data_IF_563101377446
#
_entry.id   IF_563101377446
#
_cell.length_a   1.000
_cell.length_b   1.000
_cell.length_c   1.000
_cell.angle_alpha   90.00
_cell.angle_beta   90.00
_cell.angle_gamma   90.00
#
_symmetry.space_group_name_H-M   'P 1'
#
loop_
_entity.id
_entity.type
_entity.pdbx_description
1 polymer ?
#
# COMPACT_ATOMS: atom_id res chain seq x y z
N UNK A 1 9.55 14.22 6.35
CA UNK A 1 7.91 14.40 6.45
C UNK A 1 6.78 13.97 5.70
N UNK A 2 6.01 13.10 6.70
CA UNK A 2 4.95 11.96 6.30
C UNK A 2 3.91 11.58 6.92
N UNK A 3 3.21 10.84 6.72
CA UNK A 3 2.05 10.02 7.56
C UNK A 3 2.30 8.83 8.29
N UNK A 4 1.70 8.79 9.56
CA UNK A 4 2.12 7.74 10.23
C UNK A 4 0.94 6.91 9.98
N UNK A 5 1.15 5.64 9.38
CA UNK A 5 -0.22 5.00 8.96
C UNK A 5 -0.32 3.26 9.67
N UNK A 6 -1.42 2.75 9.77
CA UNK A 6 -1.39 1.54 10.18
C UNK A 6 -2.70 0.63 9.35
N UNK A 7 -2.19 -0.82 8.69
CA UNK A 7 -3.02 -1.69 7.89
C UNK A 7 -3.28 -2.32 8.69
N UNK A 8 -5.07 -2.22 8.33
CA UNK A 8 -5.94 -3.39 9.49
C UNK A 8 -7.05 -3.97 8.48
N UNK A 9 -7.35 -5.11 9.13
CA UNK A 9 -7.95 -6.05 8.25
C UNK A 9 -9.41 -6.33 9.03
N UNK A 10 -10.37 -5.87 8.37
CA UNK A 10 -11.72 -6.02 9.35
C UNK A 10 -12.35 -7.54 9.00
N UNK A 11 -11.68 -7.97 8.64
CA UNK A 11 -12.00 -10.09 8.29
C UNK A 11 -10.90 -11.11 8.79
N UNK A 12 -9.44 -10.61 8.99
CA UNK A 12 -9.02 -11.31 9.80
C UNK A 12 -7.70 -11.05 10.84
N UNK A 13 -7.24 -11.18 11.50
CA UNK A 13 -6.02 -10.99 12.49
C UNK A 13 -5.34 -9.71 11.62
N UNK A 14 -5.03 -9.89 11.02
CA UNK A 14 -3.98 -8.59 9.96
C UNK A 14 -4.40 -7.04 10.44
N UNK A 15 -2.57 -7.39 11.27
CA UNK A 15 -2.37 -6.16 11.66
C UNK A 15 -0.51 -5.60 11.13
N UNK A 16 -0.73 -4.60 10.06
CA UNK A 16 0.53 -4.31 9.99
C UNK A 16 1.54 -3.70 10.73
N UNK A 17 2.80 -3.57 11.29
CA UNK A 17 3.49 -2.53 11.97
C UNK A 17 3.23 -0.95 11.23
N UNK A 18 3.64 -0.16 12.34
CA UNK A 18 3.52 1.43 11.75
C UNK A 18 4.05 1.69 10.34
N UNK A 19 3.60 2.23 9.65
CA UNK A 19 3.70 2.31 8.15
C UNK A 19 4.11 4.03 7.77
N UNK A 20 5.70 4.56 8.10
CA UNK A 20 6.14 5.76 7.63
C UNK A 20 5.79 6.35 6.27
N UNK A 21 4.95 6.76 5.69
CA UNK A 21 4.81 6.94 4.38
C UNK A 21 5.07 8.42 4.15
N UNK A 22 5.27 9.00 2.94
CA UNK A 22 5.49 9.63 2.14
C UNK A 22 7.09 10.29 2.12
N UNK A 23 7.96 11.41 2.14
CA UNK A 23 8.88 12.13 1.52
C UNK A 23 9.73 12.36 2.72
N UNK A 24 11.08 12.59 2.09
CA UNK A 24 12.12 13.03 3.13
C UNK A 24 12.84 12.42 4.33
N UNK A 25 13.19 11.20 4.11
CA UNK A 25 13.89 9.87 5.45
C UNK A 25 15.15 10.88 5.81
N UNK A 26 15.55 12.07 6.65
CA UNK A 26 16.54 12.31 6.61
C UNK A 26 17.91 11.41 6.49
N UNK A 27 19.21 11.79 5.45
CA UNK A 27 20.07 11.08 5.42
C UNK A 27 20.40 10.29 4.04
N UNK A 28 19.30 10.25 3.02
CA UNK A 28 19.22 8.88 2.14
C UNK A 28 18.98 9.47 0.63
N UNK A 29 18.32 10.79 0.37
CA UNK A 29 18.27 11.39 -0.84
C UNK A 29 15.97 11.48 -0.98
N UNK A 30 15.72 11.12 -2.07
CA UNK A 30 14.46 11.94 -2.80
C UNK A 30 13.71 10.79 -2.31
N UNK A 31 13.26 9.98 -1.56
CA UNK A 31 12.29 8.79 -1.45
C UNK A 31 10.63 9.25 -1.07
N UNK A 32 10.28 7.94 -1.52
CA UNK A 32 8.81 8.16 -1.47
C UNK A 32 8.01 6.92 -1.31
N UNK A 33 8.01 7.11 0.30
CA UNK A 33 7.46 5.48 0.84
C UNK A 33 6.28 5.55 0.72
N UNK A 34 5.99 4.07 0.38
CA UNK A 34 4.16 3.99 0.17
C UNK A 34 3.71 2.30 0.44
N UNK A 35 2.64 1.61 0.82
CA UNK A 35 2.43 0.37 1.39
C UNK A 35 2.43 -0.69 -0.81
N UNK A 36 2.82 -1.36 -0.45
CA UNK A 36 3.17 -2.38 -1.63
C UNK A 36 2.23 -3.71 -1.19
N UNK A 37 2.22 -4.27 -2.44
CA UNK A 37 1.67 -5.93 -1.81
C UNK A 37 2.17 -6.59 -3.70
N UNK A 38 3.10 -7.75 -3.37
CA UNK A 38 3.00 -8.76 -4.46
C UNK A 38 1.88 -9.31 -4.84
N UNK A 39 1.68 -8.89 -6.51
CA UNK A 39 0.59 -9.48 -6.62
C UNK A 39 0.40 -11.23 -6.76
N UNK A 40 1.76 -11.75 -6.73
CA UNK A 40 1.76 -13.30 -6.78
C UNK A 40 1.76 -14.36 -5.64
N UNK A 41 2.40 -13.57 -4.09
CA UNK A 41 2.73 -13.79 -3.13
C UNK A 41 2.15 -13.54 -2.16
N UNK A 42 1.38 -12.27 -2.12
CA UNK A 42 0.67 -11.72 -1.67
C UNK A 42 1.39 -11.18 -0.24
N UNK A 43 2.86 -10.64 -0.52
CA UNK A 43 3.79 -10.12 0.55
C UNK A 43 3.29 -8.81 0.39
N UNK A 44 2.76 -8.54 1.84
CA UNK A 44 3.11 -6.96 2.14
C UNK A 44 3.97 -6.11 2.47
N UNK A 45 4.73 -4.84 2.60
CA UNK A 45 5.75 -4.20 2.68
C UNK A 45 5.62 -2.90 2.19
N UNK A 46 6.09 -1.68 3.09
CA UNK A 46 6.45 -0.37 2.35
C UNK A 46 7.85 -0.34 1.83
N UNK A 47 7.69 0.69 0.50
CA UNK A 47 8.95 0.42 -0.64
C UNK A 47 8.82 1.27 -1.37
N UNK A 48 9.37 2.18 -1.39
CA UNK A 48 9.89 3.46 -2.62
C UNK A 48 9.33 3.89 -3.81
N UNK A 49 8.45 4.44 -3.83
CA UNK A 49 7.69 3.97 -5.56
C UNK A 49 9.12 4.78 -6.74
N UNK A 50 9.88 6.04 -5.83
CA UNK A 50 10.37 6.73 -6.97
C UNK A 50 11.63 5.75 -7.42
N UNK A 51 12.07 4.55 -6.60
CA UNK A 51 12.95 3.16 -7.90
C UNK A 51 11.87 2.49 -8.26
N UNK A 52 11.60 2.71 -8.93
CA UNK A 52 11.08 1.22 -9.93
C UNK A 52 11.78 0.41 -10.77
N UNK A 53 11.80 -0.83 -11.19
CA UNK A 53 10.77 -1.54 -10.58
C UNK A 53 11.26 -2.16 -9.02
N UNK A 54 9.90 -2.11 -8.25
CA UNK A 54 10.00 -2.69 -6.88
C UNK A 54 10.20 -3.95 -6.76
N UNK A 55 10.68 -4.94 -6.56
CA UNK A 55 10.61 -6.41 -6.62
C UNK A 55 10.31 -7.10 -5.70
N UNK A 56 9.27 -7.96 -5.27
CA UNK A 56 9.08 -9.11 -4.42
C UNK A 56 10.82 -9.76 -4.21
N UNK A 57 10.89 -9.83 -2.51
CA UNK A 57 12.00 -10.71 -2.69
C UNK A 57 12.10 -12.01 -2.79
N UNK A 58 10.48 -12.52 -1.98
CA UNK A 58 10.06 -14.31 -2.08
C UNK A 58 10.20 -14.34 -3.50
N UNK A 59 9.74 -14.07 -4.36
CA UNK A 59 9.11 -14.25 -5.70
C UNK A 59 9.41 -13.59 -7.10
N UNK A 60 10.41 -12.45 -6.91
CA UNK A 60 10.64 -11.40 -7.87
C UNK A 60 10.13 -10.86 -8.92
N UNK A 61 8.98 -11.27 -8.44
CA UNK A 61 7.85 -10.61 -9.29
C UNK A 61 7.90 -9.03 -8.88
N UNK A 62 7.37 -7.93 -9.66
CA UNK A 62 7.32 -6.89 -9.57
C UNK A 62 6.07 -6.44 -8.41
N UNK A 63 6.30 -5.54 -7.22
CA UNK A 63 5.32 -5.26 -6.60
C UNK A 63 4.38 -4.13 -7.32
N UNK A 64 3.11 -3.93 -7.01
CA UNK A 64 2.33 -3.13 -6.76
C UNK A 64 1.86 -1.95 -5.56
N UNK A 65 1.76 -0.97 -5.88
CA UNK A 65 1.43 -0.15 -4.90
C UNK A 65 0.04 0.15 -4.48
N UNK A 66 -0.70 0.07 -2.87
CA UNK A 66 -1.91 0.18 -2.97
C UNK A 66 -2.35 1.15 -3.46
N UNK A 67 -1.69 2.38 -3.13
CA UNK A 67 -2.18 3.99 -4.34
C UNK A 67 -2.06 4.08 -5.74
N UNK A 68 -2.11 2.70 -6.16
CA UNK A 68 -1.52 2.86 -8.05
C UNK A 68 -3.16 2.05 -8.77
N UNK A 69 -3.21 2.98 -9.96
CA UNK A 69 -4.72 2.17 -10.70
C UNK A 69 -3.93 0.66 -10.88
N UNK A 70 -3.05 -0.03 -11.14
CA UNK A 70 -2.41 -1.00 -11.56
C UNK A 70 -3.02 -1.77 -10.50
N UNK A 71 -3.16 -1.47 -8.82
CA UNK A 71 -3.66 -2.76 -8.04
C UNK A 71 -5.00 -2.50 -8.25
N UNK A 72 -5.59 -1.16 -8.68
CA UNK A 72 -6.84 -1.82 -8.81
C UNK A 72 -7.47 -2.42 -10.07
N UNK A 73 -6.69 -2.47 -11.29
CA UNK A 73 -6.75 -3.15 -12.29
C UNK A 73 -6.43 -5.08 -12.09
N UNK A 74 -5.63 -5.02 -11.09
CA UNK A 74 -5.34 -6.53 -10.87
C UNK A 74 -6.00 -7.51 -9.69
N UNK A 75 -6.19 -6.22 -8.63
CA UNK A 75 -7.49 -7.07 -7.49
C UNK A 75 -8.72 -6.66 -7.81
N UNK A 76 -9.49 -5.70 -8.41
CA UNK A 76 -10.44 -4.87 -8.75
C UNK A 76 -10.73 -4.90 -10.17
N UNK A 77 -10.90 -6.34 -10.97
CA UNK A 77 -11.35 -6.41 -12.17
C UNK A 77 -12.57 -5.97 -12.71
N UNK A 78 -13.67 -5.58 -11.83
CA UNK A 78 -14.95 -5.67 -12.24
C UNK A 78 -15.23 -4.07 -12.42
N UNK A 79 -15.29 -3.74 -13.57
CA UNK A 79 -16.04 -2.30 -14.25
C UNK A 79 -16.87 -1.66 -13.27
N UNK A 80 -17.78 -2.30 -12.49
CA UNK A 80 -18.68 -1.97 -12.02
C UNK A 80 -18.57 -1.90 -10.32
N UNK A 81 -17.39 -2.86 -9.76
CA UNK A 81 -17.14 -2.31 -8.54
C UNK A 81 -15.81 -1.51 -8.40
N UNK A 82 -15.35 -0.64 -9.22
CA UNK A 82 -14.23 -0.04 -9.77
C UNK A 82 -14.15 0.90 -8.59
N UNK A 83 -13.58 0.52 -7.55
CA UNK A 83 -13.00 1.26 -6.00
C UNK A 83 -12.37 2.67 -6.09
N UNK A 84 -12.33 3.31 -6.61
CA UNK A 84 -11.19 4.78 -6.16
C UNK A 84 -10.18 4.35 -5.84
N UNK A 85 -9.13 3.97 -6.32
CA UNK A 85 -7.89 3.48 -5.92
C UNK A 85 -7.21 5.03 -5.64
N UNK A 86 -6.47 5.39 -4.46
CA UNK A 86 -5.66 6.69 -4.91
C UNK A 86 -4.27 6.22 -5.98
N UNK A 87 -4.66 7.92 -6.10
CA UNK A 87 -3.90 8.27 -7.70
C UNK A 87 -2.98 9.01 -7.05
N UNK A 88 -1.70 8.88 -6.41
CA UNK A 88 -0.50 9.69 -5.89
C UNK A 88 -1.02 10.62 -4.68
N UNK A 89 -2.01 10.89 -3.97
CA UNK A 89 -2.43 10.16 -2.49
C UNK A 89 -2.37 10.10 -1.17
N UNK A 90 -1.90 10.10 -0.19
CA UNK A 90 -2.37 9.41 1.09
C UNK A 90 -3.52 9.22 1.56
N UNK A 91 -4.05 10.58 1.07
CA UNK A 91 -5.74 10.98 1.71
C UNK A 91 -6.59 10.12 1.05
N UNK A 92 -6.29 9.53 -0.29
CA UNK A 92 -7.38 8.79 -1.04
C UNK A 92 -6.90 6.92 -0.76
N UNK A 93 -5.37 6.72 -0.07
CA UNK A 93 -5.24 5.80 0.87
C UNK A 93 -6.13 5.27 2.08
N UNK A 94 -6.71 6.02 2.82
CA UNK A 94 -7.38 6.34 3.65
C UNK A 94 -8.60 6.44 3.62
N UNK A 95 -9.39 6.69 2.05
CA UNK A 95 -11.07 6.79 2.13
C UNK A 95 -11.37 5.21 1.81
N UNK A 96 -10.80 4.14 1.32
CA UNK A 96 -11.01 3.08 0.61
C UNK A 96 -10.76 1.38 1.41
N UNK A 97 -11.13 0.82 0.87
CA UNK A 97 -11.04 -0.78 0.96
C UNK A 97 -10.21 -1.31 0.42
N UNK A 98 -9.33 -2.03 0.45
CA UNK A 98 -8.03 -2.78 0.03
C UNK A 98 -8.04 -3.86 0.10
N UNK A 99 -7.84 -4.64 -0.99
CA UNK A 99 -7.10 -6.31 -0.74
C UNK A 99 -6.00 -6.72 0.79
N UNK A 100 -6.73 -7.36 1.71
CA UNK A 100 -5.84 -7.68 2.88
C UNK A 100 -4.91 -8.82 1.96
N UNK A 101 -3.35 -8.78 2.64
CA UNK A 101 -2.25 -9.83 2.52
C UNK A 101 -2.46 -10.71 2.68
N UNK A 102 -3.21 -11.36 3.75
CA UNK A 102 -3.49 -12.64 4.68
C UNK A 102 -4.73 -13.34 3.71
N UNK A 103 -5.80 -12.51 4.04
CA UNK A 103 -7.08 -13.30 3.81
C UNK A 103 -7.63 -12.90 2.18
N UNK A 104 -7.12 -12.33 1.74
CA UNK A 104 -6.91 -11.60 -0.06
C UNK A 104 -8.77 -11.41 0.01
N UNK A 105 -9.54 -10.74 1.08
CA UNK A 105 -10.90 -10.00 1.22
C UNK A 105 -10.41 -8.42 0.75
N UNK A 106 -11.52 -7.80 0.35
CA UNK A 106 -11.43 -6.13 0.34
C UNK A 106 -11.91 -5.88 2.06
N UNK A 107 -10.70 -5.51 2.26
CA UNK A 107 -11.45 -5.65 4.09
C UNK A 107 -10.35 -4.72 4.73
N UNK A 108 -9.19 -4.45 3.98
CA UNK A 108 -8.46 -3.85 4.56
C UNK A 108 -8.41 -2.37 4.39
N UNK A 109 -8.21 -1.65 5.40
CA UNK A 109 -7.99 -0.54 5.72
C UNK A 109 -6.76 0.34 6.10
N UNK A 110 -6.60 1.29 5.89
CA UNK A 110 -5.04 2.39 6.19
C UNK A 110 -5.75 3.44 7.12
N UNK A 111 -5.59 3.37 8.70
CA UNK A 111 -5.89 4.28 9.76
C UNK A 111 -4.38 5.05 9.68
N UNK A 112 -5.17 6.22 9.95
CA UNK A 112 -3.81 7.40 10.23
C UNK A 112 -3.84 7.37 12.15
N UNK A 113 -2.31 7.49 12.29
CA UNK A 113 -2.12 7.91 13.54
C UNK A 113 -1.31 8.81 13.96
N UNK A 114 -0.83 9.29 12.88
CA UNK A 114 -0.39 10.77 12.86
C UNK A 114 0.62 11.51 11.78
N UNK A 115 1.38 12.06 12.02
CA UNK A 115 2.76 12.28 11.10
C UNK A 115 3.95 12.75 11.44
N UNK A 116 4.61 12.61 10.92
CA UNK A 116 6.00 11.84 11.13
C UNK A 116 7.08 12.85 10.47
N UNK A 117 8.11 13.71 11.09
CA UNK A 117 9.06 14.59 10.47
C UNK A 117 10.08 13.76 10.58
#
# INVERSE_FOLDING_TARGET
MGELLRAICSECDFVSEDLYTGFGFKGAGDHSMEPSICPKCFSFKLRDRRHPPQKCYRCKTEVVFYGDRRFSRLFFPDPLHAETVAEDSTDQLTKGRHVCPECLKVALVFERLGHWD
#
